data_IF_530712866535
#
_entry.id   IF_530712866535
#
_cell.length_a   1.000
_cell.length_b   1.000
_cell.length_c   1.000
_cell.angle_alpha   90.00
_cell.angle_beta   90.00
_cell.angle_gamma   90.00
#
_symmetry.space_group_name_H-M   'P 1'
#
loop_
_entity.id
_entity.type
_entity.pdbx_description
1 polymer ?
#
# COMPACT_ATOMS: atom_id res chain seq x y z
N UNK A 1 6.07 25.57 -4.44
CA UNK A 1 6.56 24.36 -4.90
C UNK A 1 5.14 23.16 -4.45
N UNK A 2 4.80 22.59 -5.19
CA UNK A 2 3.67 21.46 -4.86
C UNK A 2 4.31 20.23 -4.31
N UNK A 3 4.27 19.79 -3.11
CA UNK A 3 4.25 18.23 -2.80
C UNK A 3 4.36 17.50 -3.12
N UNK A 4 4.99 16.06 -3.76
CA UNK A 4 4.62 14.95 -4.70
C UNK A 4 4.48 14.23 -3.06
N UNK A 5 3.68 13.59 -3.26
CA UNK A 5 3.34 12.23 -2.99
C UNK A 5 2.95 11.06 -3.29
N UNK A 6 4.22 9.65 -3.28
CA UNK A 6 3.70 8.51 -3.98
C UNK A 6 2.77 7.77 -3.40
N UNK A 7 2.01 7.33 -4.20
CA UNK A 7 1.38 6.29 -3.58
C UNK A 7 1.76 5.17 -4.05
N UNK A 8 2.83 3.96 -3.73
CA UNK A 8 3.14 2.57 -3.78
C UNK A 8 2.27 1.65 -3.54
N UNK A 9 1.54 0.68 -4.10
CA UNK A 9 0.69 -0.57 -3.38
C UNK A 9 0.36 -1.47 -3.98
N UNK A 10 -0.75 -2.05 -4.36
CA UNK A 10 -1.41 -3.11 -4.77
C UNK A 10 -2.83 -2.68 -5.46
N UNK A 11 -4.06 -3.89 -6.01
CA UNK A 11 -5.10 -3.85 -6.12
C UNK A 11 -5.76 -3.04 -5.50
N UNK A 12 -5.91 -2.38 -3.86
CA UNK A 12 -6.29 -1.42 -3.18
C UNK A 12 -5.97 -0.27 -3.74
N UNK A 13 -4.62 0.41 -3.94
CA UNK A 13 -4.23 1.44 -4.41
C UNK A 13 -4.25 1.61 -5.81
N UNK A 14 -4.61 0.95 -6.79
CA UNK A 14 -5.25 0.88 -8.16
C UNK A 14 -6.33 1.03 -7.98
N UNK A 15 -7.05 0.83 -6.95
CA UNK A 15 -8.90 1.13 -7.04
C UNK A 15 -9.50 0.01 -7.52
N UNK A 16 -9.09 -1.47 -7.45
CA UNK A 16 -9.73 -2.58 -8.09
C UNK A 16 -10.64 -3.05 -7.77
N UNK A 17 -12.25 -3.22 -7.97
CA UNK A 17 -13.59 -3.31 -7.83
C UNK A 17 -13.67 -4.64 -7.06
N UNK A 18 -14.59 -5.00 -6.53
CA UNK A 18 -14.97 -6.24 -5.75
C UNK A 18 -15.29 -7.10 -7.39
N UNK A 19 -15.38 -6.59 -8.17
CA UNK A 19 -16.27 -7.77 -9.72
C UNK A 19 -14.77 -8.31 -10.25
N UNK A 20 -13.78 -7.60 -9.88
CA UNK A 20 -12.07 -8.48 -9.56
C UNK A 20 -12.13 -7.92 -11.24
N UNK A 21 -12.36 -7.26 -12.15
CA UNK A 21 -12.00 -6.68 -13.64
C UNK A 21 -11.99 -5.12 -13.66
N UNK A 22 -12.96 -4.51 -12.78
CA UNK A 22 -13.17 -2.83 -13.34
C UNK A 22 -12.45 -2.20 -12.10
N UNK A 23 -12.12 -1.05 -12.61
CA UNK A 23 -11.41 -0.39 -11.96
C UNK A 23 -12.04 1.15 -11.11
N UNK A 24 -12.37 1.50 -10.45
CA UNK A 24 -12.96 2.59 -9.64
C UNK A 24 -12.84 3.66 -10.07
N UNK A 25 -13.30 4.67 -10.89
CA UNK A 25 -13.21 6.05 -11.40
C UNK A 25 -11.93 6.84 -10.12
N UNK A 26 -11.22 7.72 -10.83
CA UNK A 26 -10.42 8.75 -10.29
C UNK A 26 -11.19 9.27 -9.19
N UNK A 27 -12.33 9.71 -9.31
CA UNK A 27 -13.41 10.49 -8.04
C UNK A 27 -13.65 9.63 -6.89
N UNK A 28 -13.68 7.93 -6.90
CA UNK A 28 -13.89 7.31 -6.29
C UNK A 28 -12.87 6.87 -5.04
N UNK A 29 -11.65 6.05 -5.79
CA UNK A 29 -10.21 5.62 -5.56
C UNK A 29 -9.68 6.94 -4.25
N UNK A 30 -9.03 6.27 -3.76
CA UNK A 30 -8.76 6.71 -2.44
C UNK A 30 -7.52 7.94 -2.43
N UNK A 31 -6.55 7.81 -3.68
CA UNK A 31 -5.68 8.08 -4.26
C UNK A 31 -5.96 9.55 -5.05
N UNK A 32 -7.16 9.35 -5.73
CA UNK A 32 -7.94 10.63 -6.27
C UNK A 32 -9.03 11.51 -5.63
N UNK A 33 -8.96 11.21 -4.27
CA UNK A 33 -9.99 11.33 -3.64
C UNK A 33 -8.74 12.46 -2.39
N UNK A 34 -7.79 11.73 -1.94
CA UNK A 34 -6.79 11.98 -1.30
C UNK A 34 -6.33 13.81 -1.80
N UNK A 35 -6.16 13.46 -3.37
CA UNK A 35 -5.49 14.39 -4.02
C UNK A 35 -6.46 15.72 -4.45
N UNK A 36 -7.54 15.77 -4.33
CA UNK A 36 -9.09 16.62 -4.51
C UNK A 36 -8.95 17.22 -3.09
N UNK A 37 -8.68 16.35 -1.53
CA UNK A 37 -8.73 16.86 -0.46
C UNK A 37 -7.57 18.15 -0.44
N UNK A 38 -6.30 17.63 -0.57
CA UNK A 38 -5.01 18.17 -0.32
C UNK A 38 -5.28 19.20 -0.79
N UNK A 39 -5.77 19.30 -2.10
CA UNK A 39 -5.36 19.87 -3.13
C UNK A 39 -4.55 20.71 -3.73
N UNK A 40 -3.71 21.88 -4.62
CA UNK A 40 -2.97 22.66 -5.34
C UNK A 40 -1.79 22.36 -4.99
N UNK A 41 -1.60 22.68 -3.70
CA UNK A 41 -0.22 22.18 -2.44
C UNK A 41 0.54 20.90 -2.51
N UNK A 42 -0.31 19.83 -2.97
CA UNK A 42 0.07 18.43 -3.19
C UNK A 42 -0.05 17.92 -4.51
N UNK A 43 0.71 17.12 -4.90
CA UNK A 43 0.71 16.47 -6.08
C UNK A 43 0.97 14.75 -5.82
N UNK A 44 -0.41 13.83 -5.94
CA UNK A 44 -0.60 12.70 -5.55
C UNK A 44 -0.40 11.90 -7.10
N UNK A 45 0.99 11.03 -6.64
CA UNK A 45 0.99 10.06 -7.91
C UNK A 45 0.90 8.64 -7.79
N UNK A 46 0.14 7.82 -8.44
CA UNK A 46 -0.95 7.19 -7.92
C UNK A 46 -0.19 5.46 -8.34
N UNK A 47 0.67 4.69 -7.72
CA UNK A 47 1.47 3.46 -8.05
C UNK A 47 1.10 2.35 -7.82
N UNK A 48 -0.25 2.28 -8.11
CA UNK A 48 -1.00 1.00 -7.53
C UNK A 48 -1.13 0.15 -8.58
N UNK A 49 -0.80 -1.03 -8.63
CA UNK A 49 -0.59 -2.61 -9.54
C UNK A 49 -1.17 -3.96 -8.90
N UNK A 50 -2.36 -3.76 -9.32
CA UNK A 50 -3.15 -5.63 -8.93
C UNK A 50 -2.06 -6.50 -8.77
N UNK A 51 -2.27 -7.35 -8.30
CA UNK A 51 -1.53 -8.39 -7.71
C UNK A 51 0.21 -8.45 -7.25
N UNK A 52 0.51 -6.74 -6.91
CA UNK A 52 1.65 -6.68 -6.47
C UNK A 52 2.32 -7.29 -5.08
N UNK A 53 3.10 -7.70 -5.08
CA UNK A 53 3.77 -8.71 -4.14
C UNK A 53 5.18 -7.72 -3.19
N UNK A 54 5.54 -7.54 -2.36
CA UNK A 54 6.84 -6.92 -1.91
C UNK A 54 8.04 -7.24 -2.50
N UNK A 55 8.28 -8.36 -2.46
CA UNK A 55 9.98 -8.59 -2.90
C UNK A 55 10.27 -10.62 -3.75
N UNK A 56 8.56 -10.73 -4.12
CA UNK A 56 8.26 -11.87 -4.21
C UNK A 56 8.00 -12.07 -5.89
N UNK A 57 8.92 -13.03 -6.73
CA UNK A 57 8.32 -12.90 -7.88
C UNK A 57 7.31 -14.40 -7.90
N UNK A 58 6.08 -13.54 -8.47
CA UNK A 58 4.69 -14.53 -8.62
C UNK A 58 4.74 -15.22 -9.94
N UNK A 59 4.94 -16.87 -9.95
CA UNK A 59 5.13 -17.39 -11.21
C UNK A 59 3.66 -17.86 -11.63
N UNK A 60 3.02 -17.05 -11.45
CA UNK A 60 1.24 -17.33 -11.92
C UNK A 60 0.97 -15.91 -12.65
N UNK A 61 0.91 -14.50 -11.99
CA UNK A 61 0.57 -13.11 -12.13
C UNK A 61 2.60 -12.64 -12.67
N UNK A 62 2.64 -13.02 -13.79
CA UNK A 62 4.05 -12.01 -13.97
C UNK A 62 4.48 -10.74 -13.54
N UNK A 63 5.81 -10.17 -13.50
CA UNK A 63 5.77 -8.92 -13.40
C UNK A 63 5.15 -8.17 -11.68
N UNK A 64 5.07 -8.94 -10.78
CA UNK A 64 4.51 -8.51 -9.69
C UNK A 64 5.30 -8.11 -8.67
N UNK A 65 6.81 -8.25 -8.71
CA UNK A 65 7.48 -8.32 -7.83
C UNK A 65 8.01 -6.43 -7.21
N UNK A 66 6.74 -5.87 -6.35
CA UNK A 66 7.17 -4.75 -6.25
C UNK A 66 8.63 -4.26 -5.98
N UNK A 67 9.54 -4.86 -5.40
CA UNK A 67 11.04 -4.36 -5.44
C UNK A 67 11.61 -4.05 -6.78
N UNK A 68 11.10 -5.13 -7.61
CA UNK A 68 11.83 -5.02 -9.28
C UNK A 68 11.55 -3.77 -9.83
N UNK A 69 10.30 -3.14 -9.91
CA UNK A 69 10.10 -2.50 -10.20
C UNK A 69 10.10 -0.63 -9.17
N UNK A 70 10.53 -0.85 -7.63
CA UNK A 70 10.64 -0.03 -6.78
C UNK A 70 11.39 1.11 -7.24
N UNK A 71 12.69 0.65 -7.80
CA UNK A 71 13.98 1.73 -7.95
C UNK A 71 13.87 2.76 -9.53
N UNK A 72 13.25 2.12 -10.43
CA UNK A 72 12.57 2.88 -12.03
C UNK A 72 11.85 3.73 -11.53
N UNK A 73 10.99 3.72 -10.50
CA UNK A 73 9.41 4.30 -9.92
C UNK A 73 9.67 5.46 -9.17
N UNK A 74 10.83 5.37 -8.40
CA UNK A 74 11.19 6.78 -7.54
C UNK A 74 12.23 7.07 -8.23
N UNK A 75 13.35 6.59 -9.37
CA UNK A 75 13.81 7.88 -10.08
C UNK A 75 13.13 8.48 -10.97
N UNK A 76 12.05 7.85 -11.81
CA UNK A 76 11.22 8.49 -12.46
C UNK A 76 10.45 9.78 -11.81
N UNK A 77 10.41 9.68 -10.82
CA UNK A 77 9.02 10.55 -10.39
C UNK A 77 9.61 11.38 -9.30
N UNK A 78 11.15 11.47 -8.84
CA UNK A 78 11.88 12.42 -8.17
C UNK A 78 11.44 14.02 -8.74
N UNK A 79 11.86 15.02 -7.43
CA UNK A 79 12.16 14.30 -6.06
C UNK A 79 10.19 14.71 -5.70
N UNK A 80 10.93 13.47 -4.77
CA UNK A 80 9.56 12.75 -4.08
C UNK A 80 9.33 13.58 -2.39
N UNK A 81 8.21 14.37 -2.32
CA UNK A 81 8.59 14.67 -0.70
C UNK A 81 7.87 13.62 0.24
N UNK A 82 7.16 12.60 -0.34
CA UNK A 82 6.36 11.43 0.74
C UNK A 82 6.36 9.70 -0.30
N UNK A 83 6.63 8.69 0.27
CA UNK A 83 6.23 7.95 -0.19
C UNK A 83 5.28 6.89 0.64
N UNK A 84 4.13 7.21 0.25
CA UNK A 84 3.53 5.87 0.89
C UNK A 84 3.39 4.54 0.14
N UNK A 85 3.54 3.37 1.17
CA UNK A 85 3.93 2.12 1.29
C UNK A 85 2.64 1.41 1.49
N UNK A 86 2.09 0.26 0.62
CA UNK A 86 0.85 -0.23 1.29
C UNK A 86 1.01 -1.12 0.74
N UNK A 87 1.88 -2.27 1.08
CA UNK A 87 1.73 -3.80 0.80
C UNK A 87 1.74 -4.72 1.49
N UNK A 88 1.49 -6.20 0.93
CA UNK A 88 2.00 -6.85 1.94
C UNK A 88 0.54 -8.59 1.71
N UNK A 89 -0.59 -7.85 1.79
CA UNK A 89 -2.09 -8.55 0.81
C UNK A 89 -1.54 -9.65 0.04
N UNK A 90 -0.77 -9.40 -1.08
CA UNK A 90 -0.54 -10.34 -2.11
C UNK A 90 0.74 -11.53 -1.47
N UNK A 91 1.30 -11.23 -1.04
CA UNK A 91 2.92 -12.24 -0.44
C UNK A 91 1.83 -12.94 0.52
N UNK A 92 0.46 -12.90 0.88
CA UNK A 92 -0.15 -13.80 1.79
C UNK A 92 -1.02 -15.06 1.06
N UNK A 93 -0.72 -14.82 -0.67
CA UNK A 93 -1.10 -16.15 -1.74
C UNK A 93 -0.51 -17.46 -1.17
N UNK A 94 -1.22 -18.52 -0.51
CA UNK A 94 -0.69 -19.59 -0.02
C UNK A 94 0.86 -20.43 -0.76
N UNK A 95 0.95 -19.91 -2.36
CA UNK A 95 2.07 -20.20 -3.19
C UNK A 95 3.42 -20.04 -2.69
N UNK A 96 3.27 -18.50 -2.04
CA UNK A 96 4.34 -17.83 -1.83
C UNK A 96 5.00 -18.89 -0.53
N UNK A 97 3.34 -19.37 0.29
CA UNK A 97 4.37 -20.03 1.38
C UNK A 97 5.09 -19.55 2.53
N UNK A 98 4.78 -17.99 2.58
CA UNK A 98 5.85 -17.37 3.11
C UNK A 98 4.99 -16.86 4.74
N UNK A 99 5.69 -16.55 6.12
CA UNK A 99 5.38 -16.19 7.16
C UNK A 99 4.50 -14.86 7.08
N UNK A 100 3.48 -14.01 8.38
CA UNK A 100 3.97 -12.62 8.23
C UNK A 100 5.00 -12.12 8.69
N UNK A 101 6.10 -12.84 9.73
CA UNK A 101 7.18 -12.33 9.87
C UNK A 101 8.26 -11.95 8.69
N UNK A 102 8.19 -13.01 7.63
CA UNK A 102 8.59 -12.75 6.35
C UNK A 102 8.06 -11.94 5.49
N UNK A 103 6.76 -11.74 5.44
CA UNK A 103 6.08 -9.93 4.72
C UNK A 103 7.27 -8.93 5.71
N UNK A 104 6.70 -8.82 6.73
CA UNK A 104 7.16 -7.84 7.58
C UNK A 104 9.16 -7.73 6.99
N UNK A 105 10.28 -8.75 7.01
CA UNK A 105 11.02 -8.51 6.55
C UNK A 105 10.95 -8.04 4.70
N UNK A 106 10.28 -8.66 4.19
CA UNK A 106 9.91 -8.12 2.80
C UNK A 106 9.47 -6.69 2.87
N UNK A 107 8.98 -6.19 3.59
CA UNK A 107 8.84 -4.65 3.34
C UNK A 107 10.09 -4.21 3.98
N UNK A 108 10.50 -4.53 4.98
CA UNK A 108 12.10 -3.73 5.74
C UNK A 108 12.58 -3.84 4.62
N UNK A 109 13.13 -4.30 3.61
CA UNK A 109 13.49 -4.36 2.07
C UNK A 109 13.24 -3.07 1.39
N UNK A 110 12.05 -2.76 1.39
CA UNK A 110 11.42 -2.15 0.08
C UNK A 110 11.61 -0.81 1.22
N UNK A 111 11.53 -0.49 2.28
CA UNK A 111 11.72 0.49 3.19
C UNK A 111 13.59 1.15 3.03
N UNK A 112 14.13 0.02 3.15
CA UNK A 112 15.14 0.16 2.59
C UNK A 112 15.95 0.66 1.51
N UNK A 113 15.41 -0.09 0.24
CA UNK A 113 15.51 0.62 -1.00
C UNK A 113 14.72 2.46 -1.10
N UNK A 114 13.72 2.72 -0.48
CA UNK A 114 13.49 3.71 -0.31
C UNK A 114 14.30 4.84 0.28
N UNK A 115 14.79 4.28 1.61
CA UNK A 115 15.66 5.01 2.29
C UNK A 115 16.89 5.50 1.59
N UNK A 116 17.23 5.07 0.53
CA UNK A 116 18.99 4.68 0.02
C UNK A 116 18.60 5.27 -1.30
N UNK A 117 17.52 6.06 -1.77
CA UNK A 117 17.17 5.87 -3.13
C UNK A 117 17.27 7.59 -3.63
N UNK A 118 17.82 8.37 -2.45
CA UNK A 118 18.29 9.78 -2.83
C UNK A 118 16.58 10.62 -4.21
N UNK A 119 15.82 9.56 -3.83
CA UNK A 119 14.79 10.74 -4.66
C UNK A 119 14.15 11.49 -3.83
N UNK A 120 14.29 12.24 -2.60
CA UNK A 120 13.91 13.10 -2.14
C UNK A 120 14.03 14.24 -2.64
N UNK A 121 13.80 15.64 -2.31
CA UNK A 121 14.38 16.75 -1.94
C UNK A 121 15.55 16.82 -1.88
N UNK A 122 16.83 17.59 -2.20
CA UNK A 122 17.96 17.71 -2.08
C UNK A 122 18.90 16.82 -2.23
N UNK A 123 18.45 15.48 -3.21
CA UNK A 123 18.94 13.88 -3.39
C UNK A 123 19.02 13.00 -1.83
N UNK A 124 18.15 13.95 -0.82
CA UNK A 124 17.72 13.16 0.38
C UNK A 124 17.24 11.84 0.23
N UNK A 125 16.66 11.40 1.17
CA UNK A 125 15.60 9.87 1.09
C UNK A 125 14.26 11.22 1.50
N UNK A 126 13.01 10.73 0.55
CA UNK A 126 11.66 11.18 0.54
C UNK A 126 11.80 10.60 2.28
N UNK A 127 10.15 11.39 3.04
CA UNK A 127 9.71 10.90 3.90
C UNK A 127 8.73 9.43 3.47
N UNK A 128 8.71 8.66 4.61
CA UNK A 128 7.94 7.25 4.37
C UNK A 128 6.97 7.02 5.17
N UNK A 129 5.82 6.65 4.59
CA UNK A 129 4.34 6.19 5.38
C UNK A 129 4.34 4.94 5.03
N UNK A 130 4.48 3.69 5.99
CA UNK A 130 4.56 2.73 5.96
C UNK A 130 2.49 2.34 6.28
N UNK A 131 1.77 1.62 5.55
CA UNK A 131 1.02 1.57 5.72
C UNK A 131 0.26 0.17 6.05
N UNK A 132 -0.02 -0.70 6.89
CA UNK A 132 -0.52 -2.15 7.34
C UNK A 132 -1.80 -2.30 5.95
N UNK A 133 -1.57 -3.16 5.31
CA UNK A 133 -2.55 -3.58 4.69
C UNK A 133 -3.76 -3.95 5.76
N UNK A 134 -5.35 -3.21 4.90
CA UNK A 134 -6.54 -3.87 6.31
C UNK A 134 -6.92 -5.45 5.87
N UNK A 135 -7.25 -5.84 7.12
CA UNK A 135 -7.04 -7.84 7.06
C UNK A 135 -8.28 -8.21 6.59
N UNK A 136 -8.08 -9.28 5.25
CA UNK A 136 -8.51 -9.88 4.56
C UNK A 136 -9.81 -10.59 5.68
N UNK A 137 -11.08 -10.91 4.97
CA UNK A 137 -12.26 -11.39 5.20
C UNK A 137 -12.53 -12.44 4.70
N UNK A 138 -13.07 -13.77 4.96
CA UNK A 138 -13.50 -15.23 4.78
C UNK A 138 -14.75 -14.47 4.29
N UNK A 139 -15.02 -14.58 3.28
CA UNK A 139 -16.57 -14.85 2.70
C UNK A 139 -17.19 -15.41 2.07
N UNK A 140 -16.39 -16.94 2.22
CA UNK A 140 -16.73 -18.21 1.56
C UNK A 140 -16.60 -18.23 0.50
N UNK A 141 -15.80 -17.40 -0.45
CA UNK A 141 -15.28 -17.41 -1.78
C UNK A 141 -14.60 -18.63 -1.88
N UNK A 142 -14.94 -19.88 -2.43
CA UNK A 142 -14.01 -21.09 -2.58
C UNK A 142 -12.54 -20.76 -3.19
N UNK A 143 -12.26 -19.98 -4.25
CA UNK A 143 -11.47 -19.82 -4.93
C UNK A 143 -10.44 -18.99 -4.56
N UNK A 144 -11.07 -17.73 -3.74
CA UNK A 144 -10.27 -17.30 -2.63
C UNK A 144 -9.53 -17.94 -1.69
N UNK A 145 -10.37 -18.87 -0.57
CA UNK A 145 -10.53 -19.62 -0.01
C UNK A 145 -8.63 -20.50 0.02
N UNK A 146 -8.84 -20.89 -1.44
CA UNK A 146 -7.35 -21.73 -1.62
C UNK A 146 -6.35 -20.83 -2.35
N UNK A 147 -6.80 -19.54 -2.79
CA UNK A 147 -5.70 -18.72 -3.38
C UNK A 147 -4.84 -18.42 -1.70
N UNK A 148 -5.72 -17.97 -0.64
CA UNK A 148 -4.91 -17.35 0.60
C UNK A 148 -4.96 -18.21 1.71
N UNK A 149 -5.15 -19.53 1.41
CA UNK A 149 -5.56 -20.46 2.98
C UNK A 149 -4.92 -19.44 4.02
N UNK A 150 -4.06 -20.01 4.42
CA UNK A 150 -3.85 -19.37 5.56
C UNK A 150 -3.19 -17.59 5.79
N UNK A 151 -3.34 -17.42 4.59
CA UNK A 151 -3.72 -15.68 4.65
C UNK A 151 -4.21 -14.91 5.15
N UNK A 152 -5.96 -15.13 5.62
CA UNK A 152 -7.06 -15.00 6.25
C UNK A 152 -6.32 -14.53 7.72
N UNK A 153 -5.78 -15.39 8.50
CA UNK A 153 -4.98 -15.49 9.43
C UNK A 153 -3.57 -14.44 9.56
N UNK A 154 -3.47 -14.60 8.68
CA UNK A 154 -1.48 -14.13 8.87
C UNK A 154 -1.78 -12.54 8.46
N UNK A 155 -2.79 -12.24 7.73
CA UNK A 155 -3.31 -10.76 7.39
C UNK A 155 -3.66 -9.81 8.82
N UNK A 156 -4.06 -10.66 9.82
CA UNK A 156 -4.37 -10.12 11.02
C UNK A 156 -3.38 -9.77 11.75
N UNK A 157 -2.04 -10.45 11.48
CA UNK A 157 -0.92 -10.41 12.35
C UNK A 157 0.55 -9.65 12.04
N UNK A 158 -0.33 -9.08 10.87
CA UNK A 158 0.61 -8.13 9.70
C UNK A 158 0.95 -6.63 11.03
N UNK A 159 0.00 -6.28 11.46
CA UNK A 159 0.05 -4.91 12.04
C UNK A 159 1.32 -5.35 13.08
N UNK A 160 1.06 -6.18 13.96
CA UNK A 160 2.11 -6.85 15.02
C UNK A 160 3.90 -7.04 14.68
N UNK A 161 3.80 -7.15 13.29
CA UNK A 161 4.84 -7.04 12.94
C UNK A 161 5.36 -5.28 12.09
N UNK A 162 4.48 -5.13 11.32
CA UNK A 162 5.27 -3.34 10.85
C UNK A 162 4.96 -2.55 12.03
N UNK A 163 4.34 -2.16 13.03
CA UNK A 163 4.16 -1.52 13.86
C UNK A 163 5.55 -1.64 14.56
N UNK A 164 6.37 -1.89 15.15
CA UNK A 164 7.60 -2.00 15.52
C UNK A 164 8.51 -1.90 14.40
N UNK A 165 8.32 -2.45 13.42
CA UNK A 165 8.91 -2.57 11.92
C UNK A 165 9.70 -0.66 11.57
N UNK A 166 8.14 -0.21 11.64
CA UNK A 166 8.23 1.20 11.85
C UNK A 166 8.97 2.06 12.28
N UNK A 167 8.40 1.77 13.75
CA UNK A 167 9.75 2.43 14.71
C UNK A 167 11.30 1.80 14.44
N UNK A 168 11.59 0.59 14.52
CA UNK A 168 12.71 0.59 14.27
C UNK A 168 13.80 1.22 12.89
N UNK A 169 12.92 1.43 12.18
CA UNK A 169 13.19 1.84 10.87
C UNK A 169 12.96 3.56 10.94
N UNK A 170 12.84 4.31 11.60
CA UNK A 170 12.26 5.66 12.21
C UNK A 170 11.20 6.11 10.82
N UNK A 171 10.01 5.52 10.80
CA UNK A 171 9.16 5.88 9.46
C UNK A 171 7.94 5.80 10.08
N UNK A 172 7.40 6.59 9.32
CA UNK A 172 5.91 7.49 9.64
C UNK A 172 4.84 5.65 9.61
N UNK A 173 3.73 5.28 10.37
CA UNK A 173 3.12 4.30 10.34
C UNK A 173 1.83 4.55 10.54
N UNK A 174 0.63 3.52 9.73
CA UNK A 174 -0.63 3.97 9.79
C UNK A 174 -1.09 2.70 9.68
N UNK A 175 -1.89 2.01 11.19
CA UNK A 175 -3.28 0.85 10.72
C UNK A 175 -4.21 0.94 9.99
N UNK A 176 -5.17 0.93 9.32
CA UNK A 176 -6.05 1.34 9.19
C UNK A 176 -7.51 0.31 10.18
N UNK A 177 -6.80 -0.54 10.02
CA UNK A 177 -7.70 -1.87 10.50
C UNK A 177 -9.04 -2.08 10.20
N UNK A 178 -10.00 -2.23 10.85
CA UNK A 178 -11.25 -2.21 10.58
C UNK A 178 -11.80 -1.48 10.74
N UNK A 179 -11.49 0.06 10.27
CA UNK A 179 -12.06 1.37 9.65
C UNK A 179 -12.00 1.13 8.51
N UNK A 180 -11.24 0.62 7.95
CA UNK A 180 -11.33 0.66 6.24
C UNK A 180 -12.67 -0.69 6.20
N UNK A 181 -14.07 -0.41 5.06
CA UNK A 181 -14.48 -1.45 5.00
C UNK A 181 -14.22 -2.46 3.57
N UNK A 182 -14.01 -3.92 3.48
CA UNK A 182 -13.52 -4.48 2.35
C UNK A 182 -15.02 -5.03 1.81
N UNK A 183 -15.15 -5.29 0.57
CA UNK A 183 -16.38 -6.05 0.02
C UNK A 183 -16.78 -7.53 0.77
N UNK A 184 -17.93 -7.05 0.58
CA UNK A 184 -18.72 -8.75 0.65
C UNK A 184 -18.83 -9.83 0.08
N UNK A 185 -18.22 -9.28 -0.97
CA UNK A 185 -18.00 -10.00 -2.24
C UNK A 185 -16.99 -11.13 -2.02
N UNK A 186 -15.36 -10.57 -2.07
CA UNK A 186 -13.95 -10.96 -1.71
C UNK A 186 -13.61 -10.47 -0.66
N UNK A 187 -13.97 -9.92 0.41
CA UNK A 187 -13.26 -9.55 1.52
C UNK A 187 -11.83 -8.89 1.32
N UNK A 188 -11.74 -8.89 0.50
CA UNK A 188 -10.18 -7.90 -0.07
C UNK A 188 -10.33 -6.59 -0.30
N UNK A 189 -11.17 -6.56 -1.56
CA UNK A 189 -10.99 -5.03 -2.02
C UNK A 189 -11.89 -3.99 -1.18
N UNK A 190 -11.32 -2.91 -1.48
CA UNK A 190 -12.23 -1.80 -0.89
C UNK A 190 -13.65 -1.47 -1.53
N UNK A 191 -14.73 -1.16 -0.64
CA UNK A 191 -15.79 -0.89 -1.00
C UNK A 191 -15.59 0.95 -1.29
N UNK A 192 -16.45 1.42 -1.80
CA UNK A 192 -16.68 3.30 -2.09
C UNK A 192 -16.54 3.73 -1.10
N UNK A 193 -17.09 3.34 0.05
CA UNK A 193 -17.04 3.59 1.68
C UNK A 193 -15.65 3.77 2.47
N UNK A 194 -15.04 2.23 1.80
CA UNK A 194 -13.36 2.16 2.65
C UNK A 194 -12.85 3.14 2.07
N UNK A 195 -13.01 3.18 0.63
CA UNK A 195 -12.00 4.15 -0.09
C UNK A 195 -12.39 5.63 0.33
N UNK A 196 -13.57 6.43 0.91
CA UNK A 196 -13.63 6.98 1.23
C UNK A 196 -12.82 7.44 2.85
N UNK A 197 -13.29 6.35 3.78
CA UNK A 197 -12.63 6.08 4.95
C UNK A 197 -10.63 6.45 4.85
N UNK A 198 -10.48 5.81 3.89
CA UNK A 198 -8.80 5.45 3.76
C UNK A 198 -8.33 7.17 3.46
N UNK A 199 -9.30 7.91 2.45
CA UNK A 199 -8.61 9.05 2.32
C UNK A 199 -8.74 10.18 3.37
N UNK A 200 -9.70 9.95 3.98
CA UNK A 200 -9.74 10.55 5.23
C UNK A 200 -8.27 9.97 6.26
N UNK A 201 -7.97 9.16 6.61
CA UNK A 201 -6.80 8.49 7.52
C UNK A 201 -5.49 9.37 6.90
N UNK A 202 -5.47 8.70 5.25
CA UNK A 202 -4.13 9.38 4.93
C UNK A 202 -3.81 10.85 4.14
N UNK A 203 -5.19 11.78 4.54
CA UNK A 203 -5.45 13.19 4.71
C UNK A 203 -4.78 13.54 5.71
N UNK A 204 -5.01 12.59 7.21
CA UNK A 204 -4.16 12.94 8.40
C UNK A 204 -3.06 13.06 8.65
N UNK A 205 -2.70 11.52 8.13
CA UNK A 205 -1.36 11.50 8.03
C UNK A 205 0.13 12.08 7.11
N UNK A 206 -1.19 12.65 5.80
CA UNK A 206 -0.14 13.31 5.08
C UNK A 206 -0.37 14.84 5.12
N UNK A 207 -0.67 15.63 6.02
CA UNK A 207 -0.63 16.66 7.20
C UNK A 207 -0.04 16.94 7.98
N UNK A 208 -0.03 15.57 9.17
CA UNK A 208 0.91 15.28 9.97
C UNK A 208 2.00 15.26 9.57
N UNK A 209 2.74 14.93 8.57
CA UNK A 209 4.13 14.40 7.67
C UNK A 209 4.54 16.04 7.50
N UNK A 210 3.74 16.51 6.16
CA UNK A 210 3.64 17.24 5.55
C UNK A 210 3.30 18.71 5.08
N UNK A 211 2.13 18.79 6.73
CA UNK A 211 1.74 20.27 6.51
C UNK A 211 2.49 20.74 7.59
N UNK A 212 2.24 22.13 6.84
CA UNK A 212 3.39 23.61 7.10
C UNK A 212 3.68 23.36 8.11
N UNK A 213 5.71 23.02 7.82
CA UNK A 213 6.70 23.63 8.10
C UNK A 213 7.36 24.44 7.44
#
# INVERSE_FOLDING_TARGET
>A
MRKTVLCYGDSNTFGLMPDLQSRYPYSVRWTGRLQRELGEKYYVLEEGLGGRTTVWDDPVEMHKNGKTYLLPCLESHRPIDLVILMLGTNDLKERFHVSSFDVGQSIKNLLGCIKGSASGPDLASPEILLVCPVPIRDRGNIDLQRMLGAGFQKSLELDGYLAPLAEEMQVHYLNPGDRVEVSKTDGIHYTEQGHRVMTALMKEKVLEILGDR
#
